data_IF_315131643653
#
_entry.id   IF_315131643653
#
_cell.length_a   1.000
_cell.length_b   1.000
_cell.length_c   1.000
_cell.angle_alpha   90.00
_cell.angle_beta   90.00
_cell.angle_gamma   90.00
#
_symmetry.space_group_name_H-M   'P 1'
#
loop_
_entity.id
_entity.type
_entity.pdbx_description
1 polymer ?
2 non-polymer ?
3 water ?
#
# COMPACT_ATOMS: atom_id res chain seq x y z
N UNK A 1 -23.61 21.68 21.84
CA UNK A 1 -23.33 20.65 20.79
C UNK A 1 -22.16 19.77 21.21
N UNK A 2 -22.04 18.61 20.56
CA UNK A 2 -20.95 17.68 20.85
C UNK A 2 -19.65 18.32 20.40
N UNK A 3 -18.55 17.95 21.03
CA UNK A 3 -17.25 18.50 20.67
C UNK A 3 -16.81 17.84 19.36
N UNK A 4 -16.03 18.56 18.55
CA UNK A 4 -15.54 18.05 17.27
C UNK A 4 -14.67 16.81 17.45
N UNK A 5 -14.53 16.02 16.39
CA UNK A 5 -13.69 14.83 16.47
C UNK A 5 -12.24 15.30 16.41
N UNK A 6 -11.35 14.47 16.95
CA UNK A 6 -9.93 14.76 16.95
C UNK A 6 -9.38 14.35 15.59
N UNK A 7 -8.30 14.99 15.15
CA UNK A 7 -7.67 14.66 13.88
C UNK A 7 -6.16 14.75 14.06
N UNK A 8 -5.41 13.89 13.36
CA UNK A 8 -3.96 13.99 13.52
C UNK A 8 -3.39 15.00 12.50
N UNK A 9 -4.27 15.56 11.69
CA UNK A 9 -3.90 16.53 10.67
C UNK A 9 -4.57 17.86 10.94
N UNK A 10 -4.28 18.86 10.12
CA UNK A 10 -4.79 20.21 10.31
C UNK A 10 -6.22 20.46 9.82
N UNK A 11 -6.59 19.86 8.69
CA UNK A 11 -7.92 20.10 8.14
C UNK A 11 -8.83 18.88 8.06
N UNK A 12 -10.13 19.14 8.01
CA UNK A 12 -11.13 18.08 7.93
C UNK A 12 -11.96 18.23 6.66
N UNK A 13 -13.00 17.42 6.51
CA UNK A 13 -13.82 17.48 5.31
C UNK A 13 -14.54 18.80 5.09
N UNK A 14 -14.73 19.58 6.16
CA UNK A 14 -15.40 20.87 6.05
C UNK A 14 -14.46 21.94 5.49
N UNK A 15 -13.20 21.56 5.28
CA UNK A 15 -12.20 22.50 4.75
C UNK A 15 -11.94 22.28 3.28
N UNK A 16 -12.64 21.32 2.69
CA UNK A 16 -12.52 21.02 1.29
C UNK A 16 -13.90 20.90 0.67
N UNK A 17 -14.04 21.35 -0.57
CA UNK A 17 -15.31 21.27 -1.28
C UNK A 17 -15.07 20.63 -2.63
N UNK A 18 -15.85 19.59 -2.92
CA UNK A 18 -15.73 18.87 -4.17
C UNK A 18 -16.74 19.47 -5.15
N UNK A 19 -16.20 20.04 -6.22
CA UNK A 19 -17.00 20.68 -7.25
C UNK A 19 -17.78 19.62 -8.02
N UNK A 20 -17.12 18.51 -8.33
CA UNK A 20 -17.77 17.44 -9.06
C UNK A 20 -16.80 16.33 -9.41
N UNK A 21 -17.37 15.23 -9.91
CA UNK A 21 -16.59 14.08 -10.34
C UNK A 21 -17.11 13.75 -11.72
N UNK A 22 -16.25 13.82 -12.73
CA UNK A 22 -16.68 13.52 -14.08
C UNK A 22 -15.98 12.24 -14.52
N UNK A 23 -16.74 11.36 -15.18
CA UNK A 23 -16.16 10.10 -15.64
C UNK A 23 -15.32 10.26 -16.89
N UNK A 24 -14.05 9.91 -16.77
CA UNK A 24 -13.12 9.99 -17.89
C UNK A 24 -13.32 8.74 -18.72
N UNK A 25 -13.43 7.60 -18.05
CA UNK A 25 -13.65 6.31 -18.70
C UNK A 25 -14.47 5.44 -17.77
N UNK A 26 -15.44 4.72 -18.34
CA UNK A 26 -16.31 3.84 -17.57
C UNK A 26 -16.16 2.36 -17.93
N UNK A 27 -15.99 1.52 -16.90
CA UNK A 27 -15.86 0.08 -17.09
C UNK A 27 -16.22 -0.48 -15.72
N UNK A 28 -15.97 -1.76 -15.43
CA UNK A 28 -16.31 -2.24 -14.08
C UNK A 28 -15.36 -1.52 -13.14
N UNK A 29 -14.25 -1.07 -13.69
CA UNK A 29 -13.25 -0.27 -12.96
C UNK A 29 -13.30 1.04 -13.73
N UNK A 30 -13.33 2.15 -13.02
CA UNK A 30 -13.42 3.43 -13.68
C UNK A 30 -12.35 4.43 -13.29
N UNK A 31 -12.13 5.38 -14.20
CA UNK A 31 -11.18 6.46 -14.00
C UNK A 31 -12.01 7.73 -14.01
N UNK A 32 -12.10 8.36 -12.84
CA UNK A 32 -12.85 9.60 -12.69
C UNK A 32 -11.94 10.79 -12.44
N UNK A 33 -12.48 11.98 -12.65
CA UNK A 33 -11.73 13.19 -12.42
C UNK A 33 -12.38 14.03 -11.32
N UNK A 34 -11.67 14.14 -10.20
CA UNK A 34 -12.16 14.93 -9.07
C UNK A 34 -11.76 16.39 -9.31
N UNK A 35 -12.74 17.29 -9.19
CA UNK A 35 -12.56 18.73 -9.34
C UNK A 35 -12.87 19.29 -7.96
N UNK A 36 -11.95 20.03 -7.36
CA UNK A 36 -12.18 20.51 -6.00
C UNK A 36 -11.30 21.67 -5.58
N UNK A 37 -11.66 22.27 -4.44
CA UNK A 37 -10.91 23.37 -3.85
C UNK A 37 -10.74 23.00 -2.39
N UNK A 38 -9.74 23.56 -1.74
CA UNK A 38 -9.49 23.24 -0.34
C UNK A 38 -8.70 24.35 0.32
N UNK A 39 -8.78 24.44 1.65
CA UNK A 39 -8.02 25.46 2.36
C UNK A 39 -6.54 25.10 2.28
N UNK A 40 -5.70 26.12 2.22
CA UNK A 40 -4.26 25.91 2.18
C UNK A 40 -3.75 26.20 3.59
N UNK A 41 -2.54 25.72 3.91
CA UNK A 41 -1.97 25.96 5.23
C UNK A 41 -1.71 27.43 5.51
N UNK A 42 -1.55 28.22 4.46
CA UNK A 42 -1.32 29.65 4.66
C UNK A 42 -2.64 30.36 4.97
N UNK A 43 -3.71 29.60 5.16
CA UNK A 43 -4.98 30.21 5.50
C UNK A 43 -5.84 30.65 4.34
N UNK A 44 -5.34 30.51 3.13
CA UNK A 44 -6.14 30.90 1.99
C UNK A 44 -6.87 29.71 1.41
N UNK A 45 -7.64 29.95 0.34
CA UNK A 45 -8.39 28.89 -0.30
C UNK A 45 -7.83 28.72 -1.70
N UNK A 46 -7.73 27.47 -2.15
CA UNK A 46 -7.16 27.17 -3.46
C UNK A 46 -8.05 27.46 -4.66
N UNK A 47 -7.47 27.38 -5.85
CA UNK A 47 -8.22 27.54 -7.09
C UNK A 47 -8.65 26.10 -7.33
N UNK A 48 -9.46 25.87 -8.37
CA UNK A 48 -9.87 24.50 -8.64
C UNK A 48 -8.63 23.66 -8.93
N UNK A 49 -8.62 22.45 -8.36
CA UNK A 49 -7.54 21.51 -8.58
C UNK A 49 -8.25 20.31 -9.17
N UNK A 50 -7.58 19.62 -10.10
CA UNK A 50 -8.15 18.49 -10.78
C UNK A 50 -7.24 17.28 -10.66
N UNK A 51 -7.83 16.13 -10.35
CA UNK A 51 -7.10 14.87 -10.16
C UNK A 51 -7.80 13.69 -10.84
N UNK A 52 -7.03 12.82 -11.49
CA UNK A 52 -7.59 11.64 -12.13
C UNK A 52 -7.46 10.55 -11.06
N UNK A 53 -8.59 9.95 -10.70
CA UNK A 53 -8.59 8.93 -9.67
C UNK A 53 -9.12 7.58 -10.15
N UNK A 54 -8.37 6.52 -9.83
CA UNK A 54 -8.73 5.17 -10.19
C UNK A 54 -9.75 4.63 -9.16
N UNK A 55 -10.97 4.40 -9.63
CA UNK A 55 -12.07 3.89 -8.83
C UNK A 55 -12.15 2.40 -9.15
N UNK A 56 -11.89 1.58 -8.15
CA UNK A 56 -11.83 0.15 -8.34
C UNK A 56 -12.44 -0.62 -7.17
N UNK A 57 -13.19 0.07 -6.32
CA UNK A 57 -13.77 -0.61 -5.18
C UNK A 57 -12.73 -0.74 -4.10
N UNK A 58 -13.00 -1.60 -3.13
CA UNK A 58 -12.12 -1.81 -1.99
C UNK A 58 -12.01 -3.29 -1.68
N UNK A 59 -10.92 -3.68 -1.01
CA UNK A 59 -10.70 -5.09 -0.71
C UNK A 59 -10.64 -5.48 0.75
N UNK A 60 -10.82 -6.77 0.99
CA UNK A 60 -10.75 -7.38 2.32
C UNK A 60 -9.52 -8.29 2.24
N UNK A 61 -8.65 -8.26 3.25
CA UNK A 61 -7.43 -9.06 3.27
C UNK A 61 -7.34 -9.95 4.53
N UNK A 62 -6.97 -11.21 4.35
CA UNK A 62 -6.84 -12.12 5.48
C UNK A 62 -5.45 -12.74 5.59
N UNK A 63 -4.85 -12.63 6.77
CA UNK A 63 -3.52 -13.20 7.02
C UNK A 63 -3.76 -14.52 7.75
N UNK A 64 -3.59 -15.67 7.04
CA UNK A 64 -3.79 -17.00 7.64
C UNK A 64 -2.61 -17.42 8.54
N UNK A 65 -2.84 -17.35 9.84
CA UNK A 65 -1.82 -17.67 10.82
C UNK A 65 -2.16 -18.86 11.74
N UNK A 66 -1.26 -19.84 11.77
CA UNK A 66 -1.38 -21.03 12.62
C UNK A 66 -0.43 -20.67 13.77
N UNK A 67 -0.98 -20.22 14.91
CA UNK A 67 -0.15 -19.85 16.06
C UNK A 67 0.59 -21.00 16.74
N UNK A 68 0.01 -22.20 16.69
CA UNK A 68 0.63 -23.34 17.34
C UNK A 68 1.81 -23.86 16.54
N UNK A 69 1.64 -24.03 15.23
CA UNK A 69 2.76 -24.52 14.39
C UNK A 69 3.62 -23.35 13.92
N UNK A 70 3.21 -22.13 14.26
CA UNK A 70 3.92 -20.92 13.88
C UNK A 70 4.19 -20.89 12.38
N UNK A 71 3.12 -21.09 11.61
CA UNK A 71 3.21 -21.10 10.15
C UNK A 71 2.21 -20.13 9.54
N UNK A 72 2.42 -19.85 8.26
CA UNK A 72 1.59 -18.93 7.50
C UNK A 72 1.19 -19.61 6.19
N UNK A 73 -0.04 -19.41 5.76
CA UNK A 73 -0.50 -20.00 4.51
C UNK A 73 -0.60 -18.90 3.47
N UNK A 74 0.24 -18.99 2.44
CA UNK A 74 0.26 -18.01 1.35
C UNK A 74 -0.51 -18.51 0.14
N UNK A 75 -0.74 -17.61 -0.81
CA UNK A 75 -1.47 -17.96 -2.02
C UNK A 75 -0.67 -17.44 -3.22
N UNK A 76 -0.46 -18.29 -4.21
CA UNK A 76 0.26 -17.91 -5.44
C UNK A 76 -0.75 -17.69 -6.55
N UNK A 77 -0.59 -16.59 -7.26
CA UNK A 77 -1.53 -16.21 -8.32
C UNK A 77 -0.87 -15.22 -9.28
N UNK A 78 -1.29 -15.21 -10.54
CA UNK A 78 -0.72 -14.28 -11.52
C UNK A 78 -1.35 -12.89 -11.41
N UNK A 79 -0.48 -11.88 -11.42
CA UNK A 79 -0.87 -10.48 -11.36
C UNK A 79 -0.15 -9.82 -12.53
N UNK A 80 -0.82 -9.74 -13.67
CA UNK A 80 -0.22 -9.17 -14.88
C UNK A 80 0.36 -7.75 -14.75
N UNK A 81 -0.22 -6.92 -13.88
CA UNK A 81 0.27 -5.55 -13.70
C UNK A 81 1.70 -5.51 -13.12
N UNK A 82 2.10 -6.61 -12.47
CA UNK A 82 3.43 -6.75 -11.87
C UNK A 82 4.47 -7.12 -12.93
N UNK A 83 4.01 -7.41 -14.13
CA UNK A 83 4.86 -7.80 -15.25
C UNK A 83 6.02 -6.89 -15.65
N UNK A 84 5.72 -5.63 -15.94
CA UNK A 84 6.77 -4.71 -16.38
C UNK A 84 7.86 -4.37 -15.39
N UNK A 85 7.64 -4.63 -14.10
CA UNK A 85 8.64 -4.30 -13.08
C UNK A 85 9.02 -5.47 -12.17
N UNK A 86 8.65 -6.69 -12.56
CA UNK A 86 8.97 -7.87 -11.77
C UNK A 86 9.48 -9.00 -12.63
N UNK A 87 10.27 -9.88 -12.02
CA UNK A 87 10.84 -11.04 -12.71
C UNK A 87 9.74 -12.02 -13.13
N UNK A 88 8.69 -12.14 -12.33
CA UNK A 88 7.57 -13.03 -12.68
C UNK A 88 6.25 -12.36 -12.30
N UNK A 89 5.22 -12.50 -13.15
CA UNK A 89 3.93 -11.87 -12.80
C UNK A 89 3.17 -12.71 -11.76
N UNK A 90 3.77 -13.82 -11.33
CA UNK A 90 3.16 -14.69 -10.33
C UNK A 90 3.67 -14.31 -8.96
N UNK A 91 2.75 -13.80 -8.13
CA UNK A 91 3.07 -13.35 -6.79
C UNK A 91 2.56 -14.25 -5.66
N UNK A 92 3.20 -14.13 -4.50
CA UNK A 92 2.80 -14.85 -3.29
C UNK A 92 2.00 -13.82 -2.50
N UNK A 93 0.72 -14.09 -2.27
CA UNK A 93 -0.10 -13.12 -1.58
C UNK A 93 -0.94 -13.63 -0.41
N UNK A 94 -1.70 -12.71 0.14
CA UNK A 94 -2.60 -12.98 1.25
C UNK A 94 -3.95 -13.32 0.63
N UNK A 95 -4.82 -13.92 1.43
CA UNK A 95 -6.15 -14.24 0.98
C UNK A 95 -6.77 -12.85 0.89
N UNK A 96 -7.44 -12.56 -0.21
CA UNK A 96 -8.07 -11.26 -0.40
C UNK A 96 -9.23 -11.32 -1.38
N UNK A 97 -10.16 -10.37 -1.26
CA UNK A 97 -11.31 -10.34 -2.15
C UNK A 97 -12.00 -9.00 -2.09
N UNK A 98 -12.78 -8.68 -3.09
CA UNK A 98 -13.47 -7.39 -3.13
C UNK A 98 -14.61 -7.39 -2.16
N UNK A 99 -14.81 -6.25 -1.49
CA UNK A 99 -15.91 -6.14 -0.55
C UNK A 99 -17.12 -5.66 -1.31
N UNK A 100 -18.21 -6.41 -1.17
CA UNK A 100 -19.46 -6.10 -1.84
C UNK A 100 -20.46 -5.46 -0.88
N UNK A 101 -21.49 -4.83 -1.43
CA UNK A 101 -22.53 -4.17 -0.64
C UNK A 101 -23.17 -5.07 0.42
N UNK A 102 -23.28 -4.54 1.64
CA UNK A 102 -23.89 -5.29 2.72
C UNK A 102 -23.01 -6.37 3.32
N UNK A 103 -21.77 -6.49 2.83
CA UNK A 103 -20.84 -7.49 3.33
C UNK A 103 -19.81 -6.84 4.25
N UNK A 104 -19.44 -7.52 5.33
CA UNK A 104 -18.44 -6.99 6.25
C UNK A 104 -17.08 -7.47 5.80
N UNK A 105 -16.04 -6.82 6.29
CA UNK A 105 -14.69 -7.20 5.93
C UNK A 105 -14.41 -8.64 6.35
N UNK A 106 -14.92 -9.01 7.52
CA UNK A 106 -14.75 -10.34 8.07
C UNK A 106 -15.47 -11.42 7.25
N UNK A 107 -16.67 -11.12 6.78
CA UNK A 107 -17.42 -12.08 5.98
C UNK A 107 -16.72 -12.40 4.65
N UNK A 108 -16.10 -11.38 4.06
CA UNK A 108 -15.40 -11.56 2.80
C UNK A 108 -14.12 -12.37 3.03
N UNK A 109 -13.38 -12.00 4.06
CA UNK A 109 -12.15 -12.68 4.41
C UNK A 109 -12.44 -14.16 4.65
N UNK A 110 -13.49 -14.45 5.41
CA UNK A 110 -13.87 -15.83 5.70
C UNK A 110 -14.30 -16.60 4.45
N UNK A 111 -15.08 -15.96 3.59
CA UNK A 111 -15.54 -16.62 2.37
C UNK A 111 -14.36 -16.88 1.43
N UNK A 112 -13.46 -15.91 1.36
CA UNK A 112 -12.29 -16.01 0.49
C UNK A 112 -11.28 -17.05 0.95
N UNK A 113 -11.19 -17.25 2.26
CA UNK A 113 -10.26 -18.23 2.83
C UNK A 113 -10.65 -19.61 2.34
N UNK A 114 -11.95 -19.88 2.34
CA UNK A 114 -12.48 -21.15 1.89
C UNK A 114 -12.26 -21.40 0.39
N UNK A 115 -12.77 -20.53 -0.46
CA UNK A 115 -12.62 -20.76 -1.90
C UNK A 115 -11.26 -20.48 -2.55
N UNK A 116 -10.36 -19.77 -1.87
CA UNK A 116 -9.05 -19.52 -2.45
C UNK A 116 -8.01 -20.50 -1.93
N UNK A 117 -8.07 -20.80 -0.63
CA UNK A 117 -7.11 -21.71 -0.02
C UNK A 117 -7.68 -22.94 0.68
N UNK A 118 -8.99 -23.15 0.61
CA UNK A 118 -9.60 -24.30 1.25
C UNK A 118 -9.40 -24.34 2.77
N UNK A 119 -9.32 -23.18 3.39
CA UNK A 119 -9.12 -23.09 4.82
C UNK A 119 -10.37 -22.64 5.55
N UNK A 120 -10.56 -23.11 6.77
CA UNK A 120 -11.70 -22.68 7.55
C UNK A 120 -11.14 -21.85 8.71
N UNK A 121 -11.34 -20.54 8.65
CA UNK A 121 -10.83 -19.63 9.66
C UNK A 121 -11.60 -19.73 10.97
N UNK A 122 -10.86 -19.73 12.07
CA UNK A 122 -11.47 -19.82 13.40
C UNK A 122 -11.61 -18.39 13.90
N UNK A 123 -10.89 -18.03 14.95
CA UNK A 123 -10.96 -16.67 15.45
C UNK A 123 -10.28 -15.68 14.49
N UNK A 124 -10.83 -14.48 14.38
CA UNK A 124 -10.25 -13.44 13.53
C UNK A 124 -9.93 -12.25 14.43
N UNK A 125 -9.11 -11.34 13.92
CA UNK A 125 -8.71 -10.19 14.69
C UNK A 125 -8.32 -9.06 13.73
N UNK A 126 -8.90 -7.87 13.93
CA UNK A 126 -8.55 -6.75 13.02
C UNK A 126 -7.07 -6.38 13.13
N UNK A 127 -6.43 -6.13 12.00
CA UNK A 127 -5.02 -5.77 11.97
C UNK A 127 -4.84 -4.31 11.61
N UNK A 128 -5.24 -3.96 10.39
CA UNK A 128 -5.08 -2.60 9.90
C UNK A 128 -5.75 -2.40 8.55
N UNK A 129 -6.21 -1.18 8.32
CA UNK A 129 -6.87 -0.80 7.07
C UNK A 129 -6.00 0.28 6.44
N UNK A 130 -5.57 0.08 5.19
CA UNK A 130 -4.70 1.05 4.55
C UNK A 130 -5.10 1.49 3.14
N UNK A 131 -4.62 2.66 2.73
CA UNK A 131 -4.89 3.16 1.39
C UNK A 131 -3.67 2.78 0.52
N UNK A 132 -3.92 1.98 -0.51
CA UNK A 132 -2.86 1.48 -1.39
C UNK A 132 -1.91 2.53 -1.94
N UNK A 133 -2.47 3.62 -2.49
CA UNK A 133 -1.70 4.70 -3.11
C UNK A 133 -2.68 5.85 -3.32
N UNK A 134 -3.05 6.53 -2.21
CA UNK A 134 -4.00 7.65 -2.14
C UNK A 134 -3.89 8.85 -3.06
N UNK A 135 -2.76 8.97 -3.75
CA UNK A 135 -2.59 10.08 -4.67
C UNK A 135 -3.24 9.83 -6.02
N UNK A 136 -3.55 8.57 -6.31
CA UNK A 136 -4.14 8.25 -7.60
C UNK A 136 -5.24 7.22 -7.56
N UNK A 137 -5.44 6.59 -6.40
CA UNK A 137 -6.51 5.60 -6.25
C UNK A 137 -7.19 5.81 -4.92
N UNK A 138 -8.47 5.50 -4.91
CA UNK A 138 -9.29 5.59 -3.70
C UNK A 138 -9.28 4.26 -2.96
N UNK A 139 -8.74 3.21 -3.59
CA UNK A 139 -8.74 1.88 -2.98
C UNK A 139 -8.27 1.75 -1.55
N UNK A 140 -9.11 1.14 -0.74
CA UNK A 140 -8.84 0.91 0.66
C UNK A 140 -8.89 -0.60 0.93
N UNK A 141 -7.88 -1.12 1.64
CA UNK A 141 -7.79 -2.55 1.97
C UNK A 141 -7.73 -2.75 3.47
N UNK A 142 -8.61 -3.61 3.98
CA UNK A 142 -8.70 -3.92 5.39
C UNK A 142 -8.14 -5.31 5.69
N UNK A 143 -7.11 -5.37 6.53
CA UNK A 143 -6.48 -6.63 6.87
C UNK A 143 -6.96 -7.21 8.19
N UNK A 144 -6.99 -8.54 8.24
CA UNK A 144 -7.36 -9.28 9.43
C UNK A 144 -6.48 -10.52 9.54
N UNK A 145 -6.24 -10.95 10.78
CA UNK A 145 -5.47 -12.16 11.01
C UNK A 145 -6.50 -13.25 11.23
N UNK A 146 -6.36 -14.33 10.49
CA UNK A 146 -7.29 -15.43 10.65
C UNK A 146 -6.58 -16.61 11.25
N UNK A 147 -7.06 -17.07 12.41
CA UNK A 147 -6.48 -18.23 13.09
C UNK A 147 -6.83 -19.42 12.22
N UNK A 148 -5.83 -20.22 11.88
CA UNK A 148 -6.10 -21.34 11.03
C UNK A 148 -5.21 -22.52 11.41
N UNK A 149 -5.61 -23.72 10.99
CA UNK A 149 -4.82 -24.93 11.26
C UNK A 149 -4.12 -25.19 9.94
N UNK A 150 -2.86 -24.78 9.84
CA UNK A 150 -2.08 -24.92 8.61
C UNK A 150 -2.06 -26.31 7.98
N UNK A 151 -2.48 -27.33 8.72
CA UNK A 151 -2.50 -28.68 8.18
C UNK A 151 -3.73 -28.88 7.29
N UNK A 152 -4.65 -27.92 7.34
CA UNK A 152 -5.87 -27.95 6.54
C UNK A 152 -5.58 -27.39 5.13
N UNK A 153 -4.32 -27.47 4.72
CA UNK A 153 -3.89 -26.99 3.41
C UNK A 153 -4.79 -27.56 2.31
N UNK A 154 -5.12 -26.73 1.31
CA UNK A 154 -5.97 -27.16 0.19
C UNK A 154 -6.11 -26.05 -0.85
N UNK A 159 -7.88 -30.25 -3.02
CA UNK A 159 -7.63 -28.93 -3.61
C UNK A 159 -8.80 -27.98 -3.42
N UNK A 160 -8.48 -26.69 -3.30
CA UNK A 160 -9.47 -25.65 -3.11
C UNK A 160 -10.41 -25.58 -4.31
N UNK A 161 -11.15 -24.49 -4.41
CA UNK A 161 -12.09 -24.31 -5.50
C UNK A 161 -11.41 -23.71 -6.72
N UNK A 162 -10.53 -22.73 -6.48
CA UNK A 162 -9.81 -22.07 -7.56
C UNK A 162 -8.37 -22.56 -7.61
N UNK A 163 -8.16 -23.86 -7.39
CA UNK A 163 -6.81 -24.40 -7.41
C UNK A 163 -6.12 -24.28 -8.77
N UNK A 164 -6.88 -24.03 -9.84
CA UNK A 164 -6.27 -23.89 -11.16
C UNK A 164 -5.71 -22.50 -11.42
N UNK A 165 -6.22 -21.52 -10.67
CA UNK A 165 -5.77 -20.12 -10.78
C UNK A 165 -4.96 -19.70 -9.54
N UNK A 166 -5.17 -20.43 -8.44
CA UNK A 166 -4.51 -20.14 -7.16
C UNK A 166 -3.89 -21.39 -6.54
N UNK A 167 -2.64 -21.30 -6.09
CA UNK A 167 -1.97 -22.42 -5.45
C UNK A 167 -1.50 -22.00 -4.05
N UNK A 168 -1.86 -22.78 -3.03
CA UNK A 168 -1.45 -22.42 -1.68
C UNK A 168 -0.04 -22.93 -1.37
N UNK A 169 0.64 -22.21 -0.49
CA UNK A 169 2.00 -22.53 -0.07
C UNK A 169 2.02 -22.36 1.43
N UNK A 170 2.25 -23.44 2.17
CA UNK A 170 2.31 -23.33 3.63
C UNK A 170 3.77 -23.24 4.04
N UNK A 171 4.12 -22.19 4.76
CA UNK A 171 5.50 -21.98 5.21
C UNK A 171 5.54 -21.47 6.66
N UNK A 172 6.74 -21.45 7.23
CA UNK A 172 6.94 -20.98 8.58
C UNK A 172 6.85 -19.45 8.56
N UNK A 173 6.43 -18.88 9.69
CA UNK A 173 6.33 -17.44 9.81
C UNK A 173 7.69 -16.85 9.46
N UNK A 174 8.75 -17.42 10.02
CA UNK A 174 10.10 -16.93 9.76
C UNK A 174 10.51 -16.93 8.29
N UNK A 175 10.08 -17.94 7.53
CA UNK A 175 10.41 -18.01 6.11
C UNK A 175 9.62 -16.92 5.35
N UNK A 176 8.37 -16.73 5.77
CA UNK A 176 7.52 -15.74 5.14
C UNK A 176 8.17 -14.37 5.28
N UNK A 177 8.52 -14.01 6.51
CA UNK A 177 9.15 -12.72 6.79
C UNK A 177 10.49 -12.55 6.09
N UNK A 178 11.31 -13.59 6.08
CA UNK A 178 12.61 -13.52 5.42
C UNK A 178 12.41 -13.21 3.94
N UNK A 179 11.32 -13.73 3.36
CA UNK A 179 11.05 -13.46 1.95
C UNK A 179 10.60 -12.02 1.72
N UNK A 180 10.00 -11.41 2.74
CA UNK A 180 9.60 -10.03 2.64
C UNK A 180 10.90 -9.21 2.63
N UNK A 181 11.82 -9.52 3.54
CA UNK A 181 13.09 -8.81 3.61
C UNK A 181 13.93 -8.91 2.35
N UNK A 182 13.91 -10.08 1.71
CA UNK A 182 14.67 -10.33 0.50
C UNK A 182 14.00 -9.80 -0.76
N UNK A 183 12.76 -9.34 -0.63
CA UNK A 183 12.03 -8.82 -1.78
C UNK A 183 11.29 -9.89 -2.55
N UNK A 184 11.16 -11.08 -1.98
CA UNK A 184 10.47 -12.18 -2.65
C UNK A 184 8.96 -12.11 -2.47
N UNK A 185 8.54 -11.27 -1.54
CA UNK A 185 7.12 -11.01 -1.29
C UNK A 185 7.10 -9.50 -1.22
N UNK A 186 6.66 -8.85 -2.28
CA UNK A 186 6.65 -7.39 -2.29
C UNK A 186 5.33 -6.73 -2.63
N UNK A 187 4.21 -7.41 -2.42
CA UNK A 187 2.93 -6.75 -2.68
C UNK A 187 2.49 -6.13 -1.35
N UNK A 188 2.03 -4.89 -1.39
CA UNK A 188 1.64 -4.14 -0.20
C UNK A 188 0.91 -4.85 0.94
N UNK A 189 -0.23 -5.48 0.64
CA UNK A 189 -1.00 -6.17 1.67
C UNK A 189 -0.22 -7.26 2.40
N UNK A 190 0.61 -7.99 1.66
CA UNK A 190 1.41 -9.05 2.25
C UNK A 190 2.56 -8.50 3.08
N UNK A 191 3.21 -7.44 2.59
CA UNK A 191 4.32 -6.83 3.32
C UNK A 191 3.83 -6.25 4.64
N UNK A 192 2.73 -5.50 4.59
CA UNK A 192 2.15 -4.90 5.78
C UNK A 192 1.69 -5.97 6.79
N UNK A 193 0.96 -6.95 6.29
CA UNK A 193 0.47 -8.04 7.14
C UNK A 193 1.59 -8.79 7.86
N UNK A 194 2.59 -9.24 7.10
CA UNK A 194 3.70 -9.99 7.67
C UNK A 194 4.66 -9.22 8.57
N UNK A 195 4.75 -7.91 8.37
CA UNK A 195 5.60 -7.09 9.22
C UNK A 195 4.82 -6.92 10.54
N UNK A 196 3.50 -6.79 10.45
CA UNK A 196 2.67 -6.62 11.63
C UNK A 196 2.76 -7.91 12.44
N UNK A 197 2.76 -9.03 11.73
CA UNK A 197 2.83 -10.35 12.38
C UNK A 197 4.18 -10.60 13.04
N UNK A 198 5.24 -10.08 12.45
CA UNK A 198 6.58 -10.26 13.00
C UNK A 198 6.72 -9.41 14.25
N UNK A 199 5.85 -8.42 14.40
CA UNK A 199 5.88 -7.52 15.53
C UNK A 199 4.97 -7.97 16.65
N UNK A 200 3.99 -8.79 16.30
CA UNK A 200 3.01 -9.26 17.28
C UNK A 200 2.88 -10.76 17.50
N UNK A 201 3.57 -11.58 16.71
CA UNK A 201 3.40 -13.02 16.84
C UNK A 201 3.34 -13.62 18.26
N UNK A 202 4.20 -13.18 19.16
CA UNK A 202 4.21 -13.73 20.52
C UNK A 202 2.94 -13.38 21.30
N UNK A 203 2.52 -12.13 21.25
CA UNK A 203 1.32 -11.71 21.97
C UNK A 203 0.10 -12.43 21.41
N UNK A 204 0.03 -12.56 20.08
CA UNK A 204 -1.09 -13.23 19.40
C UNK A 204 -1.16 -14.72 19.72
N UNK A 205 0.00 -15.37 19.73
CA UNK A 205 0.09 -16.79 20.07
C UNK A 205 -0.36 -16.99 21.52
N UNK A 206 0.06 -16.11 22.43
CA UNK A 206 -0.35 -16.22 23.82
C UNK A 206 -1.86 -16.01 23.91
N UNK A 207 -2.37 -15.04 23.14
CA UNK A 207 -3.79 -14.78 23.17
C UNK A 207 -4.61 -15.95 22.67
N UNK A 208 -4.22 -16.53 21.55
CA UNK A 208 -4.93 -17.66 20.98
C UNK A 208 -4.51 -19.03 21.55
N UNK A 209 -3.65 -19.02 22.56
CA UNK A 209 -3.16 -20.25 23.17
C UNK A 209 -4.27 -21.13 23.76
N UNK B 8 9.65 -21.53 -4.43
CA UNK B 8 8.30 -20.94 -4.24
C UNK B 8 7.51 -20.87 -5.55
N UNK B 9 7.57 -19.71 -6.20
CA UNK B 9 6.87 -19.49 -7.45
C UNK B 9 7.45 -20.36 -8.58
N UNK B 10 6.58 -21.10 -9.24
CA UNK B 10 6.99 -21.99 -10.33
C UNK B 10 7.08 -21.26 -11.68
N UNK B 11 5.94 -20.73 -12.10
CA UNK B 11 5.78 -20.04 -13.37
C UNK B 11 6.54 -18.75 -13.56
N UNK B 12 6.80 -18.41 -14.82
CA UNK B 12 7.51 -17.19 -15.16
C UNK B 12 6.94 -16.50 -16.38
N UNK B 13 7.70 -15.60 -16.99
CA UNK B 13 7.22 -14.86 -18.16
C UNK B 13 7.03 -15.69 -19.43
N UNK B 14 7.64 -16.86 -19.52
CA UNK B 14 7.45 -17.71 -20.69
C UNK B 14 6.14 -18.50 -20.55
N UNK B 15 5.53 -18.42 -19.37
CA UNK B 15 4.27 -19.12 -19.09
C UNK B 15 3.07 -18.20 -19.29
N UNK B 16 3.32 -17.08 -19.95
CA UNK B 16 2.28 -16.11 -20.22
C UNK B 16 2.48 -15.52 -21.58
N UNK B 17 1.40 -15.44 -22.33
CA UNK B 17 1.43 -14.83 -23.65
C UNK B 17 0.52 -13.62 -23.59
N UNK B 18 1.11 -12.44 -23.73
CA UNK B 18 0.34 -11.22 -23.73
C UNK B 18 -0.06 -11.01 -25.17
N UNK B 19 -1.35 -11.15 -25.44
CA UNK B 19 -1.90 -11.01 -26.78
C UNK B 19 -1.86 -9.55 -27.26
N UNK B 20 -2.15 -8.62 -26.36
CA UNK B 20 -2.15 -7.22 -26.73
C UNK B 20 -2.43 -6.27 -25.57
N UNK B 21 -2.04 -5.02 -25.75
CA UNK B 21 -2.27 -3.98 -24.74
C UNK B 21 -2.94 -2.83 -25.47
N UNK B 22 -3.99 -2.27 -24.88
CA UNK B 22 -4.71 -1.18 -25.51
C UNK B 22 -4.99 -0.09 -24.51
N UNK B 23 -4.82 1.15 -24.91
CA UNK B 23 -5.10 2.25 -23.99
C UNK B 23 -6.57 2.62 -24.11
N UNK B 24 -7.33 2.35 -23.06
CA UNK B 24 -8.75 2.67 -23.03
C UNK B 24 -8.90 4.16 -22.82
N UNK B 25 -7.98 4.74 -22.06
CA UNK B 25 -7.99 6.16 -21.79
C UNK B 25 -6.59 6.70 -21.49
N UNK B 26 -6.29 7.87 -22.05
CA UNK B 26 -4.99 8.48 -21.81
C UNK B 26 -5.13 9.98 -21.55
N UNK B 27 -4.85 10.36 -20.31
CA UNK B 27 -4.90 11.75 -19.91
C UNK B 27 -3.57 11.96 -19.21
N UNK B 28 -3.62 12.44 -17.96
CA UNK B 28 -2.39 12.65 -17.19
C UNK B 28 -1.81 11.26 -16.91
N UNK B 29 -2.70 10.35 -16.55
CA UNK B 29 -2.34 8.97 -16.28
C UNK B 29 -2.95 8.13 -17.40
N UNK B 30 -2.75 6.82 -17.33
CA UNK B 30 -3.32 5.94 -18.35
C UNK B 30 -4.08 4.78 -17.74
N UNK B 31 -5.13 4.37 -18.44
CA UNK B 31 -5.87 3.19 -18.04
C UNK B 31 -5.71 2.25 -19.23
N UNK B 32 -4.99 1.15 -19.03
CA UNK B 32 -4.75 0.21 -20.11
C UNK B 32 -5.51 -1.12 -19.97
N UNK B 33 -5.64 -1.85 -21.07
CA UNK B 33 -6.28 -3.15 -21.05
C UNK B 33 -5.24 -4.16 -21.50
N UNK B 34 -5.00 -5.16 -20.65
CA UNK B 34 -4.06 -6.21 -20.96
C UNK B 34 -4.88 -7.43 -21.35
N UNK B 35 -4.60 -8.02 -22.51
CA UNK B 35 -5.31 -9.22 -22.97
C UNK B 35 -4.23 -10.30 -23.07
N UNK B 36 -4.39 -11.38 -22.31
CA UNK B 36 -3.40 -12.44 -22.28
C UNK B 36 -3.95 -13.82 -21.97
N UNK B 37 -3.08 -14.81 -22.09
CA UNK B 37 -3.39 -16.20 -21.79
C UNK B 37 -2.21 -16.63 -20.92
N UNK B 38 -2.44 -17.48 -19.94
CA UNK B 38 -1.37 -17.92 -19.05
C UNK B 38 -1.59 -19.36 -18.62
N UNK B 39 -0.54 -19.97 -18.06
CA UNK B 39 -0.61 -21.35 -17.58
C UNK B 39 -1.38 -21.45 -16.28
N UNK B 40 -2.27 -22.43 -16.22
CA UNK B 40 -3.05 -22.67 -15.01
C UNK B 40 -2.20 -23.57 -14.10
N UNK B 41 -2.62 -23.77 -12.86
CA UNK B 41 -1.86 -24.63 -11.96
C UNK B 41 -2.17 -26.10 -12.18
N UNK B 42 -2.25 -26.48 -13.44
CA UNK B 42 -2.51 -27.86 -13.81
C UNK B 42 -1.87 -28.02 -15.19
N UNK B 43 -0.94 -27.12 -15.49
CA UNK B 43 -0.25 -27.14 -16.76
C UNK B 43 -0.98 -26.38 -17.84
N UNK B 44 -2.15 -26.89 -18.23
CA UNK B 44 -2.98 -26.29 -19.27
C UNK B 44 -2.94 -24.75 -19.30
N UNK B 45 -3.19 -24.19 -20.48
CA UNK B 45 -3.22 -22.75 -20.67
C UNK B 45 -4.66 -22.26 -20.55
N UNK B 46 -4.83 -21.09 -19.96
CA UNK B 46 -6.17 -20.55 -19.77
C UNK B 46 -6.74 -20.00 -21.07
N UNK B 47 -7.98 -19.52 -21.00
CA UNK B 47 -8.62 -18.90 -22.16
C UNK B 47 -7.99 -17.53 -22.17
N UNK B 48 -8.57 -16.62 -22.94
CA UNK B 48 -8.06 -15.25 -23.00
C UNK B 48 -8.62 -14.47 -21.82
N UNK B 49 -7.73 -13.86 -21.03
CA UNK B 49 -8.14 -13.09 -19.87
C UNK B 49 -7.97 -11.60 -20.13
N UNK B 50 -8.88 -10.79 -19.58
CA UNK B 50 -8.84 -9.34 -19.73
C UNK B 50 -8.63 -8.68 -18.38
N UNK B 51 -7.81 -7.64 -18.35
CA UNK B 51 -7.49 -6.93 -17.13
C UNK B 51 -7.38 -5.44 -17.36
N UNK B 52 -8.16 -4.65 -16.63
CA UNK B 52 -8.09 -3.19 -16.72
C UNK B 52 -6.97 -2.78 -15.76
N UNK B 53 -5.89 -2.22 -16.29
CA UNK B 53 -4.75 -1.83 -15.48
C UNK B 53 -4.44 -0.34 -15.46
N UNK B 54 -4.37 0.23 -14.26
CA UNK B 54 -4.08 1.63 -14.06
C UNK B 54 -2.56 1.85 -14.17
N UNK B 55 -2.16 2.56 -15.22
CA UNK B 55 -0.77 2.87 -15.49
C UNK B 55 -0.45 4.32 -15.09
N UNK B 56 0.39 4.51 -14.08
CA UNK B 56 0.73 5.87 -13.65
C UNK B 56 2.22 6.08 -13.35
N UNK B 57 3.07 5.18 -13.84
CA UNK B 57 4.48 5.32 -13.56
C UNK B 57 4.79 4.69 -12.21
N UNK B 58 6.01 4.89 -11.73
CA UNK B 58 6.43 4.32 -10.46
C UNK B 58 6.98 5.38 -9.50
N UNK B 59 6.98 5.09 -8.21
CA UNK B 59 7.41 6.10 -7.25
C UNK B 59 8.61 5.80 -6.37
N UNK B 60 9.18 6.87 -5.83
CA UNK B 60 10.31 6.79 -4.92
C UNK B 60 9.77 7.34 -3.61
N UNK B 61 10.11 6.68 -2.52
CA UNK B 61 9.65 7.10 -1.20
C UNK B 61 10.84 7.24 -0.27
N UNK B 62 10.80 8.27 0.58
CA UNK B 62 11.88 8.47 1.53
C UNK B 62 11.38 8.72 2.94
N UNK B 63 11.86 7.90 3.86
CA UNK B 63 11.53 8.01 5.27
C UNK B 63 12.66 8.83 5.93
N UNK B 64 12.34 10.07 6.39
CA UNK B 64 13.33 10.93 7.04
C UNK B 64 13.48 10.51 8.50
N UNK B 65 14.62 9.95 8.87
CA UNK B 65 14.83 9.50 10.23
C UNK B 65 16.05 10.16 10.90
N UNK B 66 15.81 10.77 12.07
CA UNK B 66 16.85 11.43 12.85
C UNK B 66 17.27 10.45 13.95
N UNK B 67 18.42 9.78 13.77
CA UNK B 67 18.97 8.78 14.69
C UNK B 67 19.28 9.36 16.08
N UNK B 68 19.87 10.55 16.09
CA UNK B 68 20.24 11.25 17.30
C UNK B 68 19.02 11.48 18.17
N UNK B 69 18.00 12.11 17.58
CA UNK B 69 16.77 12.41 18.30
C UNK B 69 15.75 11.27 18.27
N UNK B 70 16.01 10.25 17.46
CA UNK B 70 15.09 9.12 17.34
C UNK B 70 13.74 9.67 16.89
N UNK B 71 13.76 10.43 15.80
CA UNK B 71 12.55 11.02 15.27
C UNK B 71 12.32 10.79 13.78
N UNK B 72 11.07 10.99 13.40
CA UNK B 72 10.64 10.84 12.02
C UNK B 72 10.02 12.17 11.58
N UNK B 73 10.17 12.50 10.30
CA UNK B 73 9.61 13.72 9.75
C UNK B 73 8.49 13.33 8.78
N UNK B 74 7.25 13.70 9.12
CA UNK B 74 6.11 13.35 8.28
C UNK B 74 5.67 14.53 7.43
N UNK B 75 5.00 14.22 6.32
CA UNK B 75 4.51 15.23 5.37
C UNK B 75 2.97 15.23 5.37
N UNK B 76 2.36 16.38 5.66
CA UNK B 76 0.91 16.46 5.63
C UNK B 76 0.43 17.19 4.39
N UNK B 77 -0.40 16.52 3.59
CA UNK B 77 -0.96 17.14 2.39
C UNK B 77 -2.26 16.43 2.04
N UNK B 78 -3.18 17.12 1.35
CA UNK B 78 -4.46 16.52 0.99
C UNK B 78 -4.34 15.51 -0.14
N UNK B 79 -5.15 14.46 -0.04
CA UNK B 79 -5.24 13.39 -1.04
C UNK B 79 -6.74 13.08 -1.12
N UNK B 80 -7.45 13.76 -2.03
CA UNK B 80 -8.89 13.56 -2.16
C UNK B 80 -9.36 12.16 -2.49
N UNK B 81 -8.48 11.34 -3.06
CA UNK B 81 -8.87 9.97 -3.37
C UNK B 81 -9.18 9.26 -2.07
N UNK B 82 -8.66 9.79 -0.98
CA UNK B 82 -8.89 9.21 0.35
C UNK B 82 -10.24 9.63 0.92
N UNK B 83 -10.81 10.70 0.36
CA UNK B 83 -12.08 11.27 0.82
C UNK B 83 -13.18 10.27 1.19
N UNK B 84 -13.64 9.49 0.22
CA UNK B 84 -14.72 8.54 0.45
C UNK B 84 -14.58 7.48 1.55
N UNK B 85 -13.36 7.12 1.94
CA UNK B 85 -13.19 6.08 2.96
C UNK B 85 -12.43 6.50 4.21
N UNK B 86 -12.12 7.79 4.31
CA UNK B 86 -11.37 8.31 5.43
C UNK B 86 -12.19 9.44 6.05
N UNK B 87 -11.87 9.83 7.27
CA UNK B 87 -12.59 10.91 7.92
C UNK B 87 -12.12 12.26 7.39
N UNK B 88 -10.90 12.29 6.89
CA UNK B 88 -10.35 13.50 6.31
C UNK B 88 -9.37 13.12 5.20
N UNK B 89 -9.36 13.88 4.09
CA UNK B 89 -8.46 13.63 2.94
C UNK B 89 -7.02 14.01 3.19
N UNK B 90 -6.79 14.86 4.19
CA UNK B 90 -5.44 15.28 4.56
C UNK B 90 -4.75 14.13 5.29
N UNK B 91 -3.69 13.60 4.71
CA UNK B 91 -2.96 12.48 5.30
C UNK B 91 -1.56 12.84 5.78
N UNK B 92 -1.04 11.98 6.66
CA UNK B 92 0.31 12.07 7.22
C UNK B 92 1.11 11.08 6.40
N UNK B 93 2.14 11.55 5.70
CA UNK B 93 2.91 10.66 4.82
C UNK B 93 4.42 10.76 4.83
N UNK B 94 5.02 9.98 3.93
CA UNK B 94 6.46 9.96 3.75
C UNK B 94 6.73 10.87 2.56
N UNK B 95 7.99 11.28 2.42
CA UNK B 95 8.39 12.10 1.29
C UNK B 95 8.31 11.12 0.10
N UNK B 96 7.85 11.60 -1.04
CA UNK B 96 7.73 10.73 -2.20
C UNK B 96 7.59 11.52 -3.50
N UNK B 97 7.85 10.86 -4.61
CA UNK B 97 7.74 11.49 -5.91
C UNK B 97 7.82 10.47 -7.03
N UNK B 98 7.27 10.82 -8.19
CA UNK B 98 7.28 9.93 -9.35
C UNK B 98 8.66 9.88 -9.98
N UNK B 99 9.08 8.68 -10.35
CA UNK B 99 10.39 8.47 -10.98
C UNK B 99 10.23 8.70 -12.48
N UNK B 100 10.97 9.68 -13.00
CA UNK B 100 10.92 10.01 -14.42
C UNK B 100 12.06 9.43 -15.25
N UNK B 101 12.01 9.71 -16.55
CA UNK B 101 13.00 9.22 -17.50
C UNK B 101 14.41 8.94 -16.97
N UNK B 102 14.65 7.66 -16.68
CA UNK B 102 15.95 7.24 -16.20
C UNK B 102 16.54 7.92 -14.98
N UNK B 103 15.70 8.26 -13.99
CA UNK B 103 16.20 8.88 -12.77
C UNK B 103 16.41 7.68 -11.86
N UNK B 104 17.23 7.83 -10.84
CA UNK B 104 17.45 6.73 -9.90
C UNK B 104 16.50 6.95 -8.74
N UNK B 105 16.12 5.87 -8.06
CA UNK B 105 15.20 5.96 -6.94
C UNK B 105 15.74 6.86 -5.83
N UNK B 106 17.03 6.70 -5.50
CA UNK B 106 17.69 7.49 -4.47
C UNK B 106 17.66 8.99 -4.75
N UNK B 107 17.92 9.36 -6.00
CA UNK B 107 17.93 10.76 -6.36
C UNK B 107 16.56 11.41 -6.31
N UNK B 108 15.50 10.68 -6.69
CA UNK B 108 14.17 11.26 -6.64
C UNK B 108 13.84 11.47 -5.16
N UNK B 109 14.18 10.48 -4.35
CA UNK B 109 13.94 10.51 -2.91
C UNK B 109 14.62 11.70 -2.23
N UNK B 110 15.92 11.89 -2.52
CA UNK B 110 16.72 12.99 -1.95
C UNK B 110 16.27 14.39 -2.41
N UNK B 111 15.89 14.49 -3.69
CA UNK B 111 15.42 15.73 -4.27
C UNK B 111 14.06 16.12 -3.64
N UNK B 112 13.15 15.15 -3.51
CA UNK B 112 11.83 15.41 -2.92
C UNK B 112 11.94 15.75 -1.44
N UNK B 113 13.00 15.30 -0.80
CA UNK B 113 13.22 15.58 0.61
C UNK B 113 13.48 17.07 0.74
N UNK B 114 14.15 17.64 -0.26
CA UNK B 114 14.44 19.05 -0.24
C UNK B 114 13.17 19.85 -0.51
N UNK B 115 12.52 19.54 -1.63
CA UNK B 115 11.30 20.22 -2.03
C UNK B 115 10.12 20.12 -1.04
N UNK B 116 9.83 18.91 -0.56
CA UNK B 116 8.71 18.70 0.35
C UNK B 116 8.93 18.99 1.84
N UNK B 117 10.12 18.67 2.35
CA UNK B 117 10.40 18.87 3.76
C UNK B 117 11.55 19.83 4.03
N UNK B 118 12.16 20.36 2.97
CA UNK B 118 13.27 21.28 3.12
C UNK B 118 14.48 20.68 3.82
N UNK B 119 14.59 19.35 3.80
CA UNK B 119 15.71 18.66 4.45
C UNK B 119 16.74 18.17 3.46
N UNK B 120 17.99 18.20 3.87
CA UNK B 120 19.07 17.71 3.04
C UNK B 120 19.47 16.39 3.67
N UNK B 121 19.00 15.28 3.09
CA UNK B 121 19.33 13.94 3.57
C UNK B 121 20.84 13.69 3.58
N UNK B 122 21.34 13.07 4.65
CA UNK B 122 22.77 12.74 4.77
C UNK B 122 23.01 11.35 4.19
N UNK B 123 23.24 10.34 5.05
CA UNK B 123 23.43 8.98 4.53
C UNK B 123 22.06 8.39 4.20
N UNK B 124 22.02 7.55 3.17
CA UNK B 124 20.76 6.95 2.79
C UNK B 124 20.94 5.45 2.60
N UNK B 125 19.86 4.71 2.77
CA UNK B 125 19.92 3.26 2.66
C UNK B 125 18.62 2.69 2.10
N UNK B 126 18.71 1.66 1.23
CA UNK B 126 17.51 1.04 0.66
C UNK B 126 16.76 0.22 1.70
N UNK B 127 15.44 0.28 1.67
CA UNK B 127 14.58 -0.45 2.60
C UNK B 127 13.84 -1.61 1.91
N UNK B 128 12.69 -1.29 1.28
CA UNK B 128 11.86 -2.27 0.57
C UNK B 128 11.29 -1.63 -0.70
N UNK B 129 10.90 -2.46 -1.66
CA UNK B 129 10.28 -1.99 -2.91
C UNK B 129 8.99 -2.77 -3.03
N UNK B 130 7.86 -2.09 -3.15
CA UNK B 130 6.59 -2.81 -3.24
C UNK B 130 5.63 -2.36 -4.34
N UNK B 131 4.68 -3.25 -4.64
CA UNK B 131 3.64 -2.99 -5.62
C UNK B 131 2.42 -2.60 -4.76
N UNK B 132 1.89 -1.41 -4.98
CA UNK B 132 0.75 -0.93 -4.20
C UNK B 132 -0.46 -1.86 -4.18
N UNK B 133 -0.91 -2.25 -5.38
CA UNK B 133 -2.06 -3.11 -5.56
C UNK B 133 -1.94 -3.75 -6.94
N UNK B 134 -1.12 -4.81 -7.06
CA UNK B 134 -0.79 -5.60 -8.25
C UNK B 134 -1.98 -6.14 -9.06
N UNK B 135 -3.17 -6.11 -8.48
CA UNK B 135 -4.34 -6.59 -9.19
C UNK B 135 -4.97 -5.58 -10.13
N UNK B 136 -4.71 -4.30 -9.90
CA UNK B 136 -5.32 -3.28 -10.75
C UNK B 136 -4.39 -2.19 -11.25
N UNK B 137 -3.22 -2.05 -10.65
CA UNK B 137 -2.28 -1.02 -11.10
C UNK B 137 -0.87 -1.58 -11.16
N UNK B 138 -0.07 -1.03 -12.05
CA UNK B 138 1.32 -1.47 -12.22
C UNK B 138 2.27 -0.73 -11.31
N UNK B 139 1.76 0.29 -10.63
CA UNK B 139 2.59 1.11 -9.76
C UNK B 139 3.47 0.39 -8.75
N UNK B 140 4.73 0.76 -8.75
CA UNK B 140 5.72 0.22 -7.81
C UNK B 140 6.36 1.40 -7.06
N UNK B 141 6.55 1.21 -5.76
CA UNK B 141 7.16 2.23 -4.90
C UNK B 141 8.42 1.67 -4.22
N UNK B 142 9.53 2.39 -4.34
CA UNK B 142 10.78 1.95 -3.72
C UNK B 142 11.14 2.91 -2.59
N UNK B 143 11.20 2.35 -1.39
CA UNK B 143 11.50 3.08 -0.16
C UNK B 143 12.98 3.15 0.19
N UNK B 144 13.40 4.31 0.71
CA UNK B 144 14.77 4.55 1.13
C UNK B 144 14.64 5.16 2.54
N UNK B 145 15.61 4.91 3.42
CA UNK B 145 15.56 5.56 4.72
C UNK B 145 16.72 6.54 4.64
N UNK B 146 16.44 7.81 4.92
CA UNK B 146 17.49 8.81 4.82
C UNK B 146 17.76 9.51 6.13
N UNK B 147 19.03 9.56 6.51
CA UNK B 147 19.46 10.20 7.75
C UNK B 147 19.20 11.70 7.61
N UNK B 148 18.48 12.25 8.59
CA UNK B 148 18.13 13.65 8.55
C UNK B 148 18.24 14.32 9.92
N UNK B 149 18.22 15.64 9.94
CA UNK B 149 18.25 16.42 11.17
C UNK B 149 16.89 17.09 11.21
N UNK B 150 15.99 16.50 11.99
CA UNK B 150 14.61 16.96 12.14
C UNK B 150 14.54 18.45 12.44
N UNK B 151 15.53 18.91 13.17
CA UNK B 151 15.66 20.31 13.57
C UNK B 151 15.58 21.33 12.42
N UNK B 152 15.93 20.90 11.21
CA UNK B 152 15.94 21.79 10.04
C UNK B 152 14.76 21.80 9.05
N UNK B 153 13.76 20.94 9.26
CA UNK B 153 12.59 20.90 8.35
C UNK B 153 11.97 22.28 8.12
N UNK B 154 11.29 22.45 6.99
CA UNK B 154 10.66 23.75 6.70
C UNK B 154 9.28 23.89 7.32
N UNK B 155 8.75 25.10 7.24
CA UNK B 155 7.41 25.38 7.76
C UNK B 155 6.45 25.61 6.61
N UNK B 156 5.28 26.18 6.92
CA UNK B 156 4.26 26.44 5.92
C UNK B 156 4.72 27.48 4.90
N UNK B 157 4.43 27.22 3.63
CA UNK B 157 4.79 28.15 2.56
C UNK B 157 3.84 29.33 2.53
N UNK B 158 4.37 30.54 2.69
CA UNK B 158 3.57 31.75 2.65
C UNK B 158 2.74 31.80 1.38
N UNK B 159 3.40 31.64 0.23
CA UNK B 159 2.71 31.59 -1.07
C UNK B 159 2.81 30.09 -1.35
N UNK B 160 1.67 29.43 -1.48
CA UNK B 160 1.67 27.98 -1.67
C UNK B 160 1.78 27.38 -3.06
N UNK B 161 2.10 26.08 -3.09
CA UNK B 161 2.15 25.32 -4.32
C UNK B 161 0.76 24.66 -4.23
N UNK B 162 -0.17 25.05 -5.08
CA UNK B 162 -1.52 24.48 -4.98
C UNK B 162 -1.68 23.01 -5.32
N UNK B 163 -0.74 22.40 -6.05
CA UNK B 163 -0.91 20.98 -6.29
C UNK B 163 -0.02 20.15 -5.37
N UNK B 164 0.65 20.85 -4.44
CA UNK B 164 1.51 20.23 -3.44
C UNK B 164 1.70 21.15 -2.23
N UNK B 165 0.61 21.42 -1.52
CA UNK B 165 0.65 22.27 -0.33
C UNK B 165 0.94 21.35 0.86
N UNK B 166 2.16 21.44 1.37
CA UNK B 166 2.65 20.59 2.46
C UNK B 166 2.90 21.25 3.82
N UNK B 167 2.63 20.48 4.87
CA UNK B 167 2.91 20.92 6.24
C UNK B 167 3.72 19.79 6.89
N UNK B 168 4.93 20.13 7.31
CA UNK B 168 5.85 19.19 7.94
C UNK B 168 5.56 18.95 9.43
N UNK B 169 5.60 17.69 9.84
CA UNK B 169 5.35 17.31 11.23
C UNK B 169 6.55 16.50 11.72
N UNK B 170 7.09 16.86 12.87
CA UNK B 170 8.23 16.13 13.42
C UNK B 170 7.72 15.44 14.69
N UNK B 171 7.86 14.12 14.76
CA UNK B 171 7.40 13.35 15.92
C UNK B 171 8.40 12.25 16.27
N UNK B 172 8.27 11.71 17.48
CA UNK B 172 9.17 10.66 17.91
C UNK B 172 8.89 9.42 17.06
N UNK B 173 9.89 8.55 16.95
CA UNK B 173 9.75 7.31 16.21
C UNK B 173 8.59 6.50 16.79
N UNK B 174 8.55 6.36 18.11
CA UNK B 174 7.50 5.60 18.77
C UNK B 174 6.09 6.15 18.51
N UNK B 175 5.98 7.46 18.56
CA UNK B 175 4.70 8.14 18.34
C UNK B 175 4.12 7.77 16.98
N UNK B 176 4.92 7.99 15.95
CA UNK B 176 4.52 7.71 14.58
C UNK B 176 4.13 6.25 14.38
N UNK B 177 4.83 5.33 15.07
CA UNK B 177 4.53 3.90 14.94
C UNK B 177 3.18 3.57 15.59
N UNK B 178 2.92 4.18 16.73
CA UNK B 178 1.69 3.98 17.46
C UNK B 178 0.52 4.46 16.61
N UNK B 179 0.73 5.56 15.90
CA UNK B 179 -0.30 6.11 15.03
C UNK B 179 -0.62 5.14 13.91
N UNK B 180 0.37 4.37 13.50
CA UNK B 180 0.20 3.37 12.44
C UNK B 180 -0.69 2.26 12.99
N UNK B 181 -0.35 1.77 14.17
CA UNK B 181 -1.13 0.73 14.80
C UNK B 181 -2.54 1.18 15.10
N UNK B 182 -2.68 2.47 15.46
CA UNK B 182 -3.99 3.02 15.80
C UNK B 182 -4.78 3.39 14.56
N UNK B 183 -4.13 3.28 13.40
CA UNK B 183 -4.79 3.61 12.15
C UNK B 183 -4.75 5.07 11.73
N UNK B 184 -4.10 5.91 12.52
CA UNK B 184 -3.99 7.34 12.23
C UNK B 184 -3.04 7.64 11.06
N UNK B 185 -2.24 6.65 10.71
CA UNK B 185 -1.34 6.77 9.56
C UNK B 185 -1.69 5.49 8.80
N UNK B 186 -2.29 5.63 7.62
CA UNK B 186 -2.69 4.42 6.92
C UNK B 186 -2.54 4.39 5.42
N UNK B 187 -1.49 5.00 4.92
CA UNK B 187 -1.22 4.94 3.49
C UNK B 187 -0.08 3.93 3.41
N UNK B 188 -0.14 3.04 2.42
CA UNK B 188 0.81 1.95 2.24
C UNK B 188 2.31 2.28 2.43
N UNK B 189 2.80 3.32 1.78
CA UNK B 189 4.20 3.69 1.90
C UNK B 189 4.62 3.98 3.35
N UNK B 190 3.79 4.75 4.05
CA UNK B 190 4.09 5.12 5.43
C UNK B 190 4.00 3.92 6.38
N UNK B 191 2.91 3.17 6.28
CA UNK B 191 2.74 2.00 7.11
C UNK B 191 3.93 1.05 6.95
N UNK B 192 4.30 0.76 5.71
CA UNK B 192 5.41 -0.14 5.43
C UNK B 192 6.76 0.35 5.94
N UNK B 193 7.09 1.61 5.62
CA UNK B 193 8.35 2.20 6.07
C UNK B 193 8.41 2.28 7.60
N UNK B 194 7.30 2.69 8.22
CA UNK B 194 7.28 2.84 9.66
C UNK B 194 7.28 1.51 10.40
N UNK B 195 6.80 0.45 9.76
CA UNK B 195 6.82 -0.85 10.39
C UNK B 195 8.26 -1.35 10.27
N UNK B 196 8.89 -1.05 9.15
CA UNK B 196 10.27 -1.46 8.91
C UNK B 196 11.16 -0.81 9.97
N UNK B 197 10.97 0.49 10.16
CA UNK B 197 11.76 1.23 11.14
C UNK B 197 11.57 0.62 12.53
N UNK B 198 10.33 0.23 12.84
CA UNK B 198 10.03 -0.35 14.14
C UNK B 198 10.69 -1.71 14.34
N UNK B 199 11.05 -2.38 13.27
CA UNK B 199 11.71 -3.68 13.38
C UNK B 199 13.23 -3.59 13.28
N UNK B 200 13.75 -2.43 12.85
CA UNK B 200 15.19 -2.29 12.68
C UNK B 200 15.78 -1.04 13.31
N UNK B 201 14.99 -0.28 14.06
CA UNK B 201 15.51 0.97 14.61
C UNK B 201 16.82 0.90 15.40
N UNK B 202 16.97 -0.08 16.27
CA UNK B 202 18.21 -0.17 17.05
C UNK B 202 19.43 -0.47 16.19
N UNK B 203 19.27 -1.32 15.18
CA UNK B 203 20.38 -1.65 14.30
C UNK B 203 20.75 -0.46 13.42
N UNK B 204 19.78 0.38 13.11
CA UNK B 204 20.04 1.54 12.28
C UNK B 204 20.66 2.66 13.09
N UNK B 205 20.25 2.76 14.36
CA UNK B 205 20.76 3.78 15.25
C UNK B 205 22.24 3.46 15.50
N UNK B 206 22.54 2.18 15.69
CA UNK B 206 23.90 1.76 15.94
C UNK B 206 24.78 1.95 14.71
N UNK B 207 24.20 1.72 13.54
CA UNK B 207 24.96 1.88 12.30
C UNK B 207 25.24 3.35 12.02
N UNK B 208 24.24 4.20 12.23
CA UNK B 208 24.43 5.62 11.98
C UNK B 208 24.84 6.31 13.28
N UNK B 209 25.55 7.41 13.18
CA UNK B 209 25.99 8.11 14.38
C UNK B 209 26.72 7.18 15.38
#
# INVERSE_FOLDING_TARGET
>A
MLKPDNLPVTFGKNDVEIIARETLYRGFFSLDLYRFRHRLFNGQMSHEVRREIFERGHAAVLLPFDPVRDEVVLIEQIRIAAYDTSETPWLLEMVAGMIEEGESVEDVARREAIEEAGLIVKRTKPVLSFLASPGGTSERSSIMVGEVDATTASGIHGLADENEDIRVHVVSREQAYQWVEEGKIDNAASVIALQWLQLHHQALKNEWA
>B
MLKPDNLPVTFGKNDVEIIARETLYRGFFSLDLYRFRHRLFNGQMSHEVRREIFERGHAAVLLPFDPVRDEVVLIEQIRIAAYDTSETPWLLEMVAGMIEEGESVEDVARREAIEEAGLIVKRTKPVLSFLASPGGTSERSSIMVGEVDATTASGIHGLADENEDIRVHVVSREQAYQWVEEGKIDNAASVIALQWLQLHHQALKNEWA
#
